data_IF_889409162114
#
_entry.id   IF_889409162114
#
_cell.length_a   1.000
_cell.length_b   1.000
_cell.length_c   1.000
_cell.angle_alpha   90.00
_cell.angle_beta   90.00
_cell.angle_gamma   90.00
#
_symmetry.space_group_name_H-M   'P 1'
#
loop_
_entity.id
_entity.type
_entity.pdbx_description
1 polymer ?
#
# COMPACT_ATOMS: atom_id res chain seq x y z
N UNK A 1 -4.24 16.18 -15.56
CA UNK A 1 -4.33 15.57 -13.51
C UNK A 1 -3.72 17.16 -13.19
N UNK A 2 -4.48 17.66 -11.93
CA UNK A 2 -3.50 19.11 -11.56
C UNK A 2 -2.55 18.55 -10.85
N UNK A 3 -1.22 19.25 -10.85
CA UNK A 3 -0.17 18.70 -9.95
C UNK A 3 0.52 20.41 -9.07
N UNK A 4 0.90 20.46 -7.99
CA UNK A 4 1.97 20.65 -7.54
C UNK A 4 3.42 21.13 -8.45
N UNK A 5 3.68 22.65 -8.01
CA UNK A 5 4.58 22.85 -8.82
C UNK A 5 6.48 22.82 -8.23
N UNK A 6 5.75 22.52 -7.41
CA UNK A 6 7.04 22.23 -6.17
C UNK A 6 7.86 21.11 -6.44
N UNK A 7 9.13 20.41 -6.68
CA UNK A 7 10.04 19.53 -6.76
C UNK A 7 10.48 18.52 -5.26
N UNK A 8 10.64 19.80 -4.36
CA UNK A 8 11.67 19.82 -3.17
C UNK A 8 9.91 19.92 -2.44
N UNK A 9 9.69 19.10 -1.18
CA UNK A 9 8.70 19.32 -0.36
C UNK A 9 9.08 20.86 0.46
N UNK A 10 10.68 21.71 0.63
CA UNK A 10 10.87 22.29 1.51
C UNK A 10 10.52 23.77 0.54
N UNK A 11 9.90 23.25 -0.33
CA UNK A 11 9.67 24.68 -1.82
C UNK A 11 8.32 24.45 -1.84
N UNK A 12 7.17 23.79 -1.38
CA UNK A 12 5.96 23.84 -1.31
C UNK A 12 5.08 24.79 -0.36
N UNK A 13 4.42 25.15 -1.26
CA UNK A 13 3.11 26.72 -1.10
C UNK A 13 2.10 26.38 -0.03
N UNK A 14 1.27 27.04 1.12
CA UNK A 14 0.69 26.84 2.02
C UNK A 14 -0.84 26.21 0.79
N UNK A 15 -0.99 27.06 -0.36
CA UNK A 15 -1.75 26.69 -1.45
C UNK A 15 -2.02 25.35 -1.65
N UNK A 16 -0.54 24.95 -2.06
CA UNK A 16 -0.19 23.65 -2.55
C UNK A 16 -0.72 22.29 -1.65
N UNK A 17 -0.07 22.59 -0.29
CA UNK A 17 -0.51 22.12 1.00
C UNK A 17 -1.73 21.95 1.23
N UNK A 18 -2.71 22.97 0.79
CA UNK A 18 -3.96 22.61 1.33
C UNK A 18 -4.27 21.91 0.17
N UNK A 19 -4.47 21.99 -1.09
CA UNK A 19 -4.76 21.07 -1.88
C UNK A 19 -3.77 19.68 -2.35
N UNK A 20 -3.32 19.43 -1.52
CA UNK A 20 -2.42 18.02 -1.35
C UNK A 20 -3.68 17.14 -0.24
N UNK A 21 -3.51 18.13 0.70
CA UNK A 21 -4.59 17.41 2.10
C UNK A 21 -4.64 16.29 1.88
N UNK A 22 -6.49 17.00 1.30
CA UNK A 22 -7.18 15.98 0.97
C UNK A 22 -7.35 14.75 0.06
N UNK A 23 -6.64 15.18 -0.87
CA UNK A 23 -5.80 13.72 -1.18
C UNK A 23 -4.98 12.80 -0.81
N UNK A 24 -4.24 13.33 0.30
CA UNK A 24 -3.78 12.31 1.08
C UNK A 24 -4.39 11.57 1.93
N UNK A 25 -5.48 12.65 2.84
CA UNK A 25 -6.79 12.04 3.52
C UNK A 25 -7.25 10.86 2.95
N UNK A 26 -7.60 10.54 1.71
CA UNK A 26 -8.35 10.11 1.07
C UNK A 26 -7.09 8.78 0.93
N UNK A 27 -5.86 8.94 0.83
CA UNK A 27 -4.77 7.40 0.46
C UNK A 27 -4.70 7.44 2.07
N UNK A 28 -4.97 7.89 3.46
CA UNK A 28 -4.44 7.70 4.49
C UNK A 28 -5.72 6.72 5.04
N UNK A 29 -6.95 6.95 5.04
CA UNK A 29 -8.01 5.85 4.95
C UNK A 29 -8.15 4.66 4.59
N UNK A 30 -7.30 4.64 3.26
CA UNK A 30 -7.60 3.71 2.34
C UNK A 30 -6.46 2.33 2.34
N UNK A 31 -5.48 3.12 3.20
CA UNK A 31 -4.60 2.23 3.19
C UNK A 31 -4.54 0.68 4.06
N UNK A 32 -5.41 0.35 4.65
CA UNK A 32 -5.79 -1.24 4.99
C UNK A 32 -6.27 -1.71 3.61
N UNK A 33 -7.17 -1.62 2.97
CA UNK A 33 -7.72 -1.78 1.73
C UNK A 33 -6.17 -1.66 0.57
N UNK A 34 -5.50 -0.71 0.33
CA UNK A 34 -4.16 -0.58 -0.18
C UNK A 34 -3.32 -2.01 -0.03
N UNK A 35 -3.18 -2.49 1.34
CA UNK A 35 -2.44 -3.35 1.81
C UNK A 35 -2.84 -4.79 1.31
N UNK A 36 -4.03 -5.01 1.49
CA UNK A 36 -4.74 -6.33 0.76
C UNK A 36 -5.08 -5.90 -0.67
N UNK A 37 -4.95 -5.66 -1.57
CA UNK A 37 -4.64 -5.12 -2.84
C UNK A 37 -3.43 -5.07 -3.14
N UNK A 38 -2.54 -5.21 -2.37
CA UNK A 38 -1.12 -5.74 -2.75
C UNK A 38 -0.96 -6.94 -2.51
N UNK A 39 -1.35 -7.06 -1.76
CA UNK A 39 -1.37 -8.94 -1.27
C UNK A 39 -1.88 -9.76 -2.67
N UNK A 40 -3.18 -9.47 -3.01
CA UNK A 40 -3.67 -10.13 -4.06
C UNK A 40 -3.32 -10.36 -5.19
N UNK A 41 -2.20 -8.70 -5.53
CA UNK A 41 -1.65 -8.85 -6.33
C UNK A 41 -0.15 -9.71 -6.36
N UNK A 42 -0.08 -10.43 -5.12
CA UNK A 42 1.02 -11.60 -5.01
C UNK A 42 0.76 -12.65 -5.65
N UNK A 43 -0.64 -13.25 -6.34
CA UNK A 43 -1.61 -13.88 -7.16
C UNK A 43 -0.64 -13.70 -8.32
N UNK A 44 -0.51 -15.89 -8.54
CA UNK A 44 0.59 -15.74 -9.96
C UNK A 44 1.66 -16.94 -10.03
N UNK A 45 2.87 -16.55 -10.59
CA UNK A 45 3.53 -17.33 -11.03
C UNK A 45 4.05 -18.13 -9.68
N UNK A 46 4.31 -19.23 -9.73
CA UNK A 46 5.06 -20.12 -8.85
C UNK A 46 6.27 -20.20 -8.94
N UNK A 47 7.11 -19.71 -10.22
CA UNK A 47 8.90 -19.73 -10.54
C UNK A 47 9.27 -21.11 -10.40
N UNK A 48 7.67 -22.29 -10.86
CA UNK A 48 8.85 -23.32 -9.97
C UNK A 48 8.53 -24.41 -8.86
N UNK A 49 8.10 -23.21 -7.71
CA UNK A 49 7.65 -23.79 -6.36
C UNK A 49 6.41 -24.65 -6.45
N UNK A 50 5.87 -24.80 -5.23
CA UNK A 50 4.36 -25.80 -5.42
C UNK A 50 3.55 -24.42 -4.87
N UNK A 51 3.62 -23.43 -4.73
CA UNK A 51 2.55 -22.36 -4.09
C UNK A 51 3.33 -20.98 -5.02
N UNK A 52 2.30 -20.15 -4.94
CA UNK A 52 2.90 -18.48 -5.54
C UNK A 52 3.03 -17.75 -3.91
N UNK A 53 3.56 -16.49 -4.30
CA UNK A 53 3.79 -15.80 -3.25
C UNK A 53 2.65 -15.50 -2.30
N UNK A 54 1.64 -15.14 -2.83
CA UNK A 54 0.03 -15.19 -2.46
C UNK A 54 -0.03 -16.09 -0.81
N UNK A 55 -0.14 -17.39 -1.57
CA UNK A 55 -0.22 -18.45 -0.43
C UNK A 55 0.56 -18.75 0.55
N UNK A 56 2.17 -18.31 -0.02
CA UNK A 56 3.12 -18.52 1.34
C UNK A 56 2.54 -17.59 2.30
N UNK A 57 2.38 -16.29 1.80
CA UNK A 57 1.81 -14.92 2.54
C UNK A 57 0.76 -15.46 3.44
N UNK A 58 -0.26 -16.03 3.17
CA UNK A 58 -1.40 -16.59 3.37
C UNK A 58 -1.20 -17.34 5.25
N UNK A 59 0.02 -18.60 4.49
CA UNK A 59 0.25 -19.58 5.24
C UNK A 59 1.26 -18.72 6.38
N UNK A 60 2.44 -17.40 6.15
CA UNK A 60 2.81 -16.92 7.76
C UNK A 60 1.98 -16.33 8.28
N UNK A 61 0.72 -15.38 7.56
CA UNK A 61 -0.41 -14.48 8.53
C UNK A 61 -0.68 -15.94 9.17
N UNK A 62 -1.13 -16.88 8.82
CA UNK A 62 -2.22 -17.88 9.58
C UNK A 62 -1.02 -18.47 10.77
N UNK A 63 -0.23 -18.45 10.74
CA UNK A 63 0.69 -19.25 11.71
C UNK A 63 0.95 -17.91 12.79
N UNK A 64 1.05 -16.78 12.40
CA UNK A 64 1.28 -15.85 13.20
C UNK A 64 0.32 -15.30 14.12
N UNK A 65 -1.25 -15.50 13.73
CA UNK A 65 -2.25 -15.01 14.46
C UNK A 65 -2.24 -16.39 15.19
N UNK A 66 -2.31 -17.40 14.95
CA UNK A 66 -2.26 -18.62 15.83
C UNK A 66 -1.62 -18.57 16.88
N UNK A 67 -0.39 -18.34 16.61
CA UNK A 67 0.17 -17.59 17.57
C UNK A 67 0.37 -16.33 18.55
N UNK A 68 -1.01 -15.98 17.92
CA UNK A 68 -1.62 -14.71 19.17
C UNK A 68 -0.79 -13.31 18.85
N UNK A 69 -0.03 -13.30 17.55
CA UNK A 69 0.50 -11.67 17.15
C UNK A 69 -0.79 -10.46 16.75
#
# INVERSE_FOLDING_TARGET
METVSFTKMEDGTAEEYAFLTPLYNNCLNGVSDTLLKLLKQMQGDKLGYKIDRYTHSLQSASRAERDGA
#
